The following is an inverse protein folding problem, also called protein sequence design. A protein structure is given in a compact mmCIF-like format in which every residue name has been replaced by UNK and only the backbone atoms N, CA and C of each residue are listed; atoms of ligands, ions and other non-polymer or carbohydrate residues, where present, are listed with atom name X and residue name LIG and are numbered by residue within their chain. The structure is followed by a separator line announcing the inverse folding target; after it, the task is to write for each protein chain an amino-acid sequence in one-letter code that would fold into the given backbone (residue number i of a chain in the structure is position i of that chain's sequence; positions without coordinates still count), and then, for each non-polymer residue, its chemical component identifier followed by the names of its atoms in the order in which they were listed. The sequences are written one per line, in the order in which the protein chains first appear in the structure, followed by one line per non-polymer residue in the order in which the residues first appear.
data_IF_613661439760
#
_entry.id   IF_613661439760
#
_cell.length_a   1.000
_cell.length_b   1.000
_cell.length_c   1.000
_cell.angle_alpha   90.00
_cell.angle_beta   90.00
_cell.angle_gamma   90.00
#
_symmetry.space_group_name_H-M   'P 1'
#
loop_
_entity.id
_entity.type
_entity.pdbx_description
1 polymer ?
#
# COMPACT_ATOMS: atom_id res chain seq x y z
N UNK A 1 -6.45 -11.21 -3.99
CA UNK A 1 -6.46 -10.36 -3.33
C UNK A 1 -7.13 -10.22 -2.48
N UNK A 2 -6.61 -10.14 -0.79
CA UNK A 2 -7.90 -9.94 0.20
C UNK A 2 -8.31 -8.77 0.43
N UNK A 3 -9.77 -8.34 0.48
CA UNK A 3 -10.31 -6.96 0.57
C UNK A 3 -10.50 -6.20 1.56
N UNK A 4 -9.70 -6.51 2.65
CA UNK A 4 -8.86 -5.85 3.69
C UNK A 4 -8.47 -4.51 3.79
N UNK A 5 -9.50 -3.40 3.94
CA UNK A 5 -9.49 -2.21 4.16
C UNK A 5 -9.46 -1.28 2.77
N UNK A 6 -9.84 -1.92 1.37
CA UNK A 6 -9.46 -1.10 0.55
C UNK A 6 -8.32 -0.82 0.42
N UNK A 7 -7.36 -1.01 0.20
CA UNK A 7 -5.72 -0.81 -0.28
C UNK A 7 -5.58 -1.53 -1.11
N UNK A 8 -6.28 -2.60 -2.32
CA UNK A 8 -6.17 -2.63 -3.60
C UNK A 8 -6.50 -1.60 -4.27
N UNK A 9 -7.23 -0.48 -3.94
CA UNK A 9 -7.98 0.92 -5.05
C UNK A 9 -6.19 1.59 -4.76
N UNK A 10 -5.96 2.21 -3.18
CA UNK A 10 -4.26 2.45 -3.28
C UNK A 10 -3.29 2.42 -3.89
N UNK A 11 -3.07 1.15 -3.85
CA UNK A 11 -1.68 0.23 -4.58
C UNK A 11 -1.73 0.75 -6.06
N UNK A 12 -3.29 0.81 -6.87
CA UNK A 12 -3.56 0.60 -8.13
C UNK A 12 -3.09 2.17 -8.44
N UNK A 13 -3.99 3.29 -7.37
CA UNK A 13 -3.52 4.63 -8.04
C UNK A 13 -2.09 4.87 -8.04
N UNK A 14 -1.34 4.55 -6.82
CA UNK A 14 0.09 4.59 -6.92
C UNK A 14 1.06 4.60 -7.65
N UNK A 15 0.22 2.70 -8.17
CA UNK A 15 1.05 2.05 -9.21
C UNK A 15 1.16 2.91 -10.46
N UNK A 16 -0.08 3.69 -10.77
CA UNK A 16 -0.74 4.86 -12.03
C UNK A 16 0.09 5.84 -11.90
N UNK A 17 0.41 6.20 -10.71
CA UNK A 17 1.12 7.93 -10.74
C UNK A 17 2.62 7.43 -11.01
N UNK A 18 3.18 6.50 -10.00
CA UNK A 18 4.73 5.75 -11.00
C UNK A 18 4.78 5.86 -12.35
N UNK A 19 4.27 5.26 -12.75
CA UNK A 19 3.78 4.60 -14.29
C UNK A 19 3.94 6.04 -14.90
N UNK A 20 3.51 6.51 -14.82
CA UNK A 20 3.16 8.58 -15.36
C UNK A 20 4.01 8.99 -15.23
N UNK A 21 4.63 9.37 -13.76
CA UNK A 21 5.98 9.70 -13.56
C UNK A 21 7.24 9.59 -14.64
N UNK A 22 7.50 8.19 -14.65
CA UNK A 22 8.83 7.41 -14.90
C UNK A 22 8.37 7.19 -16.99
N UNK A 23 6.71 7.15 -17.04
CA UNK A 23 7.08 6.85 -18.79
C UNK A 23 6.67 7.75 -19.10
N UNK A 24 6.00 9.31 -18.98
CA UNK A 24 5.43 10.13 -19.74
C UNK A 24 6.49 10.69 -20.53
N UNK A 25 8.06 11.03 -20.68
CA UNK A 25 8.85 11.65 -21.35
C UNK A 25 8.74 9.83 -22.56
N UNK A 26 9.25 9.19 -22.28
CA UNK A 26 9.83 8.09 -22.94
C UNK A 26 8.27 7.58 -23.85
N UNK A 27 7.27 7.57 -23.75
CA UNK A 27 5.65 7.20 -24.15
C UNK A 27 5.26 8.73 -25.37
N UNK A 28 5.92 9.72 -24.86
CA UNK A 28 5.94 10.85 -26.14
C UNK A 28 6.84 10.92 -26.79
N UNK A 29 7.71 10.61 -26.80
CA UNK A 29 9.00 10.51 -27.19
C UNK A 29 9.41 9.21 -28.56
N UNK A 30 8.33 8.32 -27.99
CA UNK A 30 8.01 6.59 -28.63
C UNK A 30 8.99 5.93 -28.34
N UNK A 31 10.18 5.84 -27.29
CA UNK A 31 11.10 5.92 -26.88
C UNK A 31 11.39 4.63 -25.75
N UNK A 32 10.16 4.14 -25.51
CA UNK A 32 10.16 3.16 -24.35
C UNK A 32 10.87 2.06 -24.37
N UNK A 33 11.49 1.76 -23.38
CA UNK A 33 12.70 1.00 -23.35
C UNK A 33 12.19 -0.50 -22.26
N UNK A 34 12.59 -1.55 -22.13
CA UNK A 34 12.55 -2.40 -21.09
C UNK A 34 13.30 -2.18 -19.85
N UNK A 35 14.03 -1.01 -19.93
CA UNK A 35 14.63 -0.12 -18.17
C UNK A 35 13.50 0.56 -18.12
N UNK A 36 13.16 1.55 -18.73
CA UNK A 36 11.86 2.04 -18.12
C UNK A 36 11.09 1.28 -17.52
N UNK A 37 10.42 0.31 -18.19
CA UNK A 37 9.16 -0.27 -17.57
C UNK A 37 10.05 -1.29 -16.39
N UNK A 38 10.94 -1.62 -16.22
CA UNK A 38 11.83 -2.20 -14.85
C UNK A 38 11.81 -1.43 -13.96
N UNK A 39 12.01 0.07 -14.25
CA UNK A 39 11.88 1.19 -13.45
C UNK A 39 11.53 1.57 -12.50
N UNK A 40 9.81 1.26 -12.89
CA UNK A 40 8.82 1.28 -12.59
C UNK A 40 8.63 -0.16 -11.87
N UNK A 41 8.62 -0.81 -12.36
CA UNK A 41 8.39 -2.34 -11.49
C UNK A 41 9.21 -2.40 -9.94
N UNK A 42 10.71 -2.09 -9.98
CA UNK A 42 11.57 -1.67 -8.75
C UNK A 42 11.17 -0.87 -8.38
N UNK A 43 10.37 0.17 -8.44
CA UNK A 43 9.87 1.44 -7.95
C UNK A 43 8.44 1.05 -6.94
N UNK A 44 7.96 0.49 -7.49
CA UNK A 44 6.72 -0.35 -6.70
C UNK A 44 6.24 -1.89 -6.31
N UNK A 45 7.61 -2.35 -6.37
CA UNK A 45 7.75 -4.08 -6.30
C UNK A 45 7.48 -3.91 -4.51
N UNK A 46 8.52 -3.36 -3.84
CA UNK A 46 8.22 -3.09 -2.65
C UNK A 46 7.10 -2.52 -1.56
N UNK A 47 7.06 -1.64 -2.15
CA UNK A 47 5.69 -0.97 -1.46
C UNK A 47 4.74 -2.03 -1.57
N UNK A 48 4.13 -2.30 -2.96
CA UNK A 48 3.42 -3.63 -2.86
C UNK A 48 3.25 -4.80 -1.99
N UNK A 49 4.72 -5.09 -1.98
CA UNK A 49 5.27 -6.42 -1.36
C UNK A 49 4.25 -6.48 0.25
N UNK A 50 5.26 -5.23 0.48
CA UNK A 50 4.57 -4.60 2.48
C UNK A 50 3.48 -5.08 2.31
N UNK A 51 2.67 -3.78 1.78
CA UNK A 51 0.96 -3.65 2.07
C UNK A 51 0.38 -5.11 1.98
N UNK A 52 1.02 -5.85 0.70
CA UNK A 52 0.19 -6.82 0.44
C UNK A 52 0.60 -8.33 1.37
N UNK A 53 1.79 -8.10 2.07
CA UNK A 53 2.36 -8.95 3.36
C UNK A 53 1.71 -8.15 4.34
N UNK A 54 1.33 -7.29 4.64
CA UNK A 54 0.52 -6.88 5.77
C UNK A 54 -0.88 -6.99 5.86
N UNK A 55 -1.21 -6.82 5.06
CA UNK A 55 -2.72 -7.46 4.54
C UNK A 55 -2.99 -9.01 4.91
N UNK A 56 -2.12 -9.58 4.06
CA UNK A 56 -2.77 -10.85 4.49
C UNK A 56 -1.85 -11.45 5.90
N UNK A 57 -1.58 -10.87 6.57
CA UNK A 57 -1.13 -11.30 7.78
C UNK A 57 -2.53 -11.27 8.93
N UNK A 58 -3.07 -9.63 8.90
CA UNK A 58 -4.23 -9.13 9.11
C UNK A 58 -5.86 -9.48 9.05
N UNK A 59 -5.79 -10.62 7.56
CA UNK A 59 -6.58 -11.40 6.94
C UNK A 59 -6.97 -12.48 7.89
N UNK A 60 -5.55 -12.73 8.27
CA UNK A 60 -5.08 -14.39 8.71
C UNK A 60 -5.19 -14.49 9.75
N UNK A 61 -4.96 -13.49 10.50
CA UNK A 61 -5.25 -13.26 12.12
C UNK A 61 -5.92 -12.37 12.92
N UNK A 62 -6.93 -11.69 12.26
CA UNK A 62 -7.80 -11.13 12.71
C UNK A 62 -9.34 -11.46 11.91
N UNK A 63 -9.50 -11.59 10.70
CA UNK A 63 -10.79 -11.28 9.51
C UNK A 63 -11.13 -12.81 9.80
N UNK A 64 -9.87 -13.51 9.41
CA UNK A 64 -10.71 -15.44 9.37
C UNK A 64 -10.80 -15.62 11.00
N UNK A 65 -10.69 -15.64 11.94
CA UNK A 65 -10.96 -16.14 13.49
C UNK A 65 -12.36 -15.55 13.57
N UNK A 66 -12.41 -13.87 13.75
CA UNK A 66 -13.57 -13.15 13.57
C UNK A 66 -15.04 -13.90 12.70
N UNK A 67 -14.37 -14.04 11.60
CA UNK A 67 -15.64 -14.48 10.44
C UNK A 67 -15.51 -16.27 11.09
N UNK A 68 -15.08 -16.76 12.01
CA UNK A 68 -15.32 -17.90 12.46
C UNK A 68 -15.99 -18.03 13.62
N UNK A 69 -16.64 -16.36 14.27
CA UNK A 69 -16.91 -16.68 15.63
C UNK A 69 -16.07 -16.15 17.01
N UNK A 70 -14.87 -16.49 16.76
CA UNK A 70 -13.82 -16.08 17.71
C UNK A 70 -13.63 -14.61 18.11
N UNK A 71 -13.37 -14.89 19.40
CA UNK A 71 -13.50 -13.73 20.51
C UNK A 71 -12.20 -13.15 20.22
N UNK A 72 -11.52 -12.40 19.33
CA UNK A 72 -10.31 -11.59 18.97
C UNK A 72 -10.17 -10.84 20.81
N UNK A 73 -9.39 -10.80 21.56
CA UNK A 73 -8.78 -10.42 22.70
C UNK A 73 -7.40 -10.12 21.94
N UNK A 74 -7.17 -8.27 22.09
CA UNK A 74 -6.08 -8.18 21.84
C UNK A 74 -4.83 -8.53 22.60
N UNK A 75 -3.43 -9.13 22.34
CA UNK A 75 -2.48 -9.70 23.12
C UNK A 75 -2.38 -8.30 24.05
N UNK A 76 -2.26 -9.09 25.53
CA UNK A 76 -2.24 -7.74 26.63
C UNK A 76 -0.86 -6.95 26.06
N UNK A 77 0.54 -7.41 25.27
CA UNK A 77 1.68 -6.64 25.48
C UNK A 77 1.31 -5.53 24.38
N UNK A 78 0.26 -5.69 23.32
CA UNK A 78 -0.14 -4.96 22.33
C UNK A 78 -1.04 -4.00 22.73
N UNK A 79 -1.27 -4.02 24.09
CA UNK A 79 -2.41 -3.41 24.39
C UNK A 79 -1.94 -2.28 25.46
N UNK A 80 -0.61 -2.82 25.79
CA UNK A 80 0.21 -2.34 27.01
C UNK A 80 1.22 -1.16 26.07
N UNK A 81 1.50 -1.38 24.68
CA UNK A 81 1.80 -0.81 23.66
C UNK A 81 0.95 0.47 23.44
N UNK A 82 -0.30 -0.18 23.07
CA UNK A 82 -1.13 1.12 22.39
C UNK A 82 -1.39 2.47 23.35
N UNK A 83 -1.31 1.64 24.43
CA UNK A 83 -1.59 2.75 25.99
C UNK A 83 -0.36 3.25 25.89
N UNK A 84 0.74 3.10 25.55
CA UNK A 84 2.01 4.19 26.38
C UNK A 84 2.39 4.82 24.82
N UNK A 85 1.47 4.40 23.71
CA UNK A 85 2.13 5.14 22.39
C UNK A 85 0.84 5.22 21.61
N UNK A 86 -0.31 6.06 21.93
CA UNK A 86 -1.69 6.01 21.44
C UNK A 86 -1.44 6.16 19.92
N UNK A 87 -0.34 7.32 19.04
CA UNK A 87 -0.09 7.50 17.74
C UNK A 87 0.13 6.08 17.10
N UNK A 88 0.36 5.31 17.37
CA UNK A 88 0.20 4.05 16.99
C UNK A 88 -1.07 3.61 15.64
N UNK A 89 -1.98 3.78 16.86
CA UNK A 89 -3.00 3.63 16.12
C UNK A 89 -3.24 4.60 14.83
N UNK A 90 -2.69 5.39 14.70
CA UNK A 90 -2.94 6.38 13.04
C UNK A 90 -2.12 5.52 12.27
N UNK A 91 -1.01 4.40 12.69
CA UNK A 91 -0.36 4.25 11.59
C UNK A 91 -0.69 3.04 10.10
N UNK A 92 -2.27 2.02 11.05
CA UNK A 92 -3.20 1.30 10.02
C UNK A 92 -3.67 2.29 9.24
N UNK A 93 -4.12 3.49 9.97
CA UNK A 93 -4.60 4.35 9.02
C UNK A 93 -4.38 5.29 8.19
N UNK A 94 -3.12 5.39 8.58
CA UNK A 94 -1.92 6.20 7.21
C UNK A 94 -1.85 5.19 6.35
N UNK A 95 -1.32 4.00 6.90
CA UNK A 95 -1.16 2.35 5.67
C UNK A 95 -2.03 2.74 4.49
N UNK A 96 -3.46 2.57 5.10
CA UNK A 96 -4.73 2.60 4.27
C UNK A 96 -5.09 3.68 3.54
N UNK A 97 -4.82 4.70 4.41
CA UNK A 97 -4.68 5.80 3.17
C UNK A 97 -3.94 6.90 2.05
N UNK A 98 -3.09 6.49 2.85
CA UNK A 98 -1.23 7.11 1.78
C UNK A 98 -0.81 6.13 1.57
N UNK A 99 0.04 5.01 1.83
CA UNK A 99 0.42 3.62 1.82
C UNK A 99 1.92 4.03 1.86
N UNK A 100 2.67 3.09 1.62
CA UNK A 100 3.74 3.15 2.71
C UNK A 100 4.60 4.20 1.70
N UNK A 101 4.81 4.26 0.43
CA UNK A 101 5.08 5.17 -0.50
C UNK A 101 4.18 6.00 -1.28
N UNK A 102 3.73 7.01 -0.88
CA UNK A 102 2.76 7.86 -1.75
C UNK A 102 3.42 8.32 -3.01
N UNK A 103 2.42 8.01 -3.72
CA UNK A 103 3.29 8.81 -5.57
C UNK A 103 2.07 9.94 -5.54
N UNK A 104 3.32 11.32 -6.37
CA UNK A 104 2.17 12.13 -6.71
C UNK A 104 1.98 12.15 -7.96
N UNK A 105 1.32 12.72 -8.62
CA UNK A 105 0.83 13.01 -9.99
C UNK A 105 2.13 13.85 -10.58
N UNK A 106 2.92 13.99 -11.40
CA UNK A 106 3.74 14.59 -11.85
C UNK A 106 2.98 15.91 -12.55
N UNK A 107 3.38 17.08 -12.16
CA UNK A 107 2.98 18.43 -12.88
C UNK A 107 2.69 18.20 -14.18
N UNK A 108 3.33 17.86 -15.24
CA UNK A 108 2.70 18.04 -17.02
C UNK A 108 1.39 16.75 -16.77
N UNK A 109 0.85 16.28 -15.61
CA UNK A 109 -0.53 15.42 -15.77
C UNK A 109 -1.24 15.76 -15.07
N UNK A 110 -1.51 17.57 -15.02
CA UNK A 110 -2.32 17.95 -13.47
C UNK A 110 -2.49 19.04 -14.78
N UNK A 111 -2.86 18.77 -16.08
CA UNK A 111 -3.56 19.91 -17.36
C UNK A 111 -4.54 19.08 -18.10
#
# INVERSE_FOLDING_TARGET
MSPVGGVGINVAIQDAAAAARLLYQPLREHRVTESDLAAVQRRRALPTTVTQGLQRILHRQVMAPVMAGADITPPGALVRIVRRLPQLTAFPAYLVGTGVRPEHVPLPARR
#
